data_IF_750119520643
#
_entry.id   IF_750119520643
#
_cell.length_a   1.000
_cell.length_b   1.000
_cell.length_c   1.000
_cell.angle_alpha   90.00
_cell.angle_beta   90.00
_cell.angle_gamma   90.00
#
_symmetry.space_group_name_H-M   'P 1'
#
loop_
_entity.id
_entity.type
_entity.pdbx_description
1 polymer ?
#
# COMPACT_ATOMS: atom_id res chain seq x y z
N UNK A 1 -29.85 2.91 52.95
CA UNK A 1 -30.89 3.79 52.69
C UNK A 1 -30.72 3.44 50.81
N UNK A 2 -31.56 2.30 50.65
CA UNK A 2 -32.41 2.40 49.92
C UNK A 2 -32.03 3.00 48.52
N UNK A 3 -32.15 1.81 46.94
CA UNK A 3 -33.03 1.25 46.22
C UNK A 3 -33.21 2.59 44.98
N UNK A 4 -33.30 2.22 43.59
CA UNK A 4 -34.02 1.41 43.04
C UNK A 4 -33.54 1.07 41.59
N UNK A 5 -33.45 -0.05 41.27
CA UNK A 5 -33.81 -1.11 40.10
C UNK A 5 -34.82 -0.29 39.48
N UNK A 6 -34.61 -0.16 37.90
CA UNK A 6 -35.34 -0.07 37.36
C UNK A 6 -34.86 -0.71 35.62
N UNK A 7 -35.81 -1.58 35.60
CA UNK A 7 -35.91 -3.12 34.57
C UNK A 7 -36.88 -2.74 33.77
N UNK A 8 -36.28 -2.39 32.51
CA UNK A 8 -37.29 -2.37 31.04
C UNK A 8 -37.05 -3.17 30.09
N UNK A 9 -37.57 -4.30 30.30
CA UNK A 9 -37.46 -5.21 29.36
C UNK A 9 -38.87 -4.41 28.16
N UNK A 10 -38.22 -4.38 26.39
CA UNK A 10 -39.17 -4.53 26.06
C UNK A 10 -38.30 -5.26 24.70
N UNK A 11 -39.46 -6.96 24.63
CA UNK A 11 -39.45 -7.41 23.76
C UNK A 11 -39.74 -7.05 22.24
N UNK A 12 -39.33 -6.81 20.92
CA UNK A 12 -39.83 -6.78 19.76
C UNK A 12 -39.56 -7.60 19.14
N UNK A 13 -40.80 -8.39 19.37
CA UNK A 13 -40.75 -9.67 18.19
C UNK A 13 -41.32 -9.06 16.76
N UNK A 14 -41.06 -9.48 15.90
CA UNK A 14 -41.14 -9.01 14.21
C UNK A 14 -41.03 -10.43 13.84
N UNK A 15 -42.25 -11.03 13.43
CA UNK A 15 -41.96 -12.12 12.91
C UNK A 15 -42.13 -11.54 11.00
N UNK A 16 -41.30 -12.81 10.39
CA UNK A 16 -41.72 -12.76 9.19
C UNK A 16 -41.46 -11.72 7.88
N UNK A 17 -40.76 -12.31 6.80
CA UNK A 17 -41.45 -12.07 5.53
C UNK A 17 -39.88 -12.78 4.96
N UNK A 18 -40.46 -14.39 4.47
CA UNK A 18 -39.57 -14.33 2.68
C UNK A 18 -39.70 -13.59 1.37
N UNK A 19 -38.35 -13.12 1.32
CA UNK A 19 -38.47 -12.66 0.05
C UNK A 19 -37.40 -13.01 -0.88
N UNK A 20 -38.69 -13.50 -2.07
CA UNK A 20 -38.93 -14.31 -2.97
C UNK A 20 -37.76 -13.62 -4.38
N UNK A 21 -36.44 -14.66 -3.90
CA UNK A 21 -35.34 -14.24 -5.22
C UNK A 21 -35.67 -13.57 -6.82
N UNK A 22 -35.67 -13.21 -7.19
CA UNK A 22 -36.22 -12.92 -9.07
C UNK A 22 -35.19 -13.50 -9.77
N UNK A 23 -36.01 -14.56 -10.65
CA UNK A 23 -35.74 -15.05 -11.46
C UNK A 23 -34.73 -14.11 -12.61
N UNK A 24 -33.27 -14.46 -13.10
CA UNK A 24 -32.90 -13.85 -13.85
C UNK A 24 -33.31 -13.99 -15.20
N UNK A 25 -33.59 -13.11 -15.92
CA UNK A 25 -34.24 -12.75 -17.53
C UNK A 25 -32.67 -13.01 -18.54
N UNK A 26 -32.29 -14.27 -18.55
CA UNK A 26 -30.82 -13.85 -19.56
C UNK A 26 -32.02 -13.72 -20.95
N UNK A 27 -31.35 -12.28 -21.24
CA UNK A 27 -31.86 -11.64 -22.71
C UNK A 27 -30.81 -11.72 -23.31
N UNK A 28 -30.70 -12.70 -24.34
CA UNK A 28 -29.30 -12.78 -25.08
C UNK A 28 -29.49 -11.57 -26.01
N UNK A 29 -28.67 -10.56 -25.28
CA UNK A 29 -28.14 -9.18 -26.91
C UNK A 29 -27.16 -10.22 -27.88
N UNK A 30 -27.42 -10.31 -28.92
CA UNK A 30 -26.65 -10.61 -29.88
C UNK A 30 -25.05 -9.44 -29.75
N UNK A 31 -24.20 -10.35 -30.13
CA UNK A 31 -22.53 -9.28 -30.22
C UNK A 31 -23.04 -8.54 -31.81
N UNK A 32 -22.59 -7.47 -31.33
CA UNK A 32 -22.20 -6.57 -32.99
C UNK A 32 -20.93 -7.31 -33.45
N UNK A 33 -21.06 -7.33 -34.47
CA UNK A 33 -19.92 -8.22 -35.53
C UNK A 33 -19.01 -7.08 -35.85
N UNK A 34 -17.49 -7.20 -35.27
CA UNK A 34 -16.71 -6.30 -35.64
C UNK A 34 -16.76 -5.76 -37.57
N UNK A 35 -16.38 -5.16 -38.19
CA UNK A 35 -16.32 -4.95 -39.44
C UNK A 35 -14.17 -4.87 -39.69
N UNK A 36 -14.08 -5.92 -40.07
CA UNK A 36 -12.61 -6.84 -40.66
C UNK A 36 -12.16 -5.17 -41.62
N UNK A 37 -11.74 -4.24 -40.74
CA UNK A 37 -10.68 -3.51 -41.41
C UNK A 37 -9.42 -3.63 -40.94
N UNK A 38 -8.73 -4.33 -41.54
CA UNK A 38 -7.47 -4.48 -41.26
C UNK A 38 -6.66 -3.28 -43.02
N UNK A 39 -6.93 -1.74 -42.39
CA UNK A 39 -6.41 -1.22 -43.08
C UNK A 39 -5.00 -0.06 -42.39
N UNK A 40 -3.86 -0.29 -42.52
CA UNK A 40 -2.91 0.60 -42.00
C UNK A 40 -2.54 1.38 -40.75
N UNK A 41 -1.46 0.70 -40.33
CA UNK A 41 -1.03 1.56 -39.01
C UNK A 41 -0.89 2.45 -38.25
N UNK A 42 -2.09 1.73 -37.58
CA UNK A 42 -2.19 2.57 -36.05
C UNK A 42 -0.82 2.25 -34.74
N UNK A 43 0.19 2.56 -35.04
CA UNK A 43 1.30 2.64 -34.03
C UNK A 43 -0.12 3.03 -32.99
N UNK A 44 -0.17 2.62 -31.60
CA UNK A 44 -0.81 2.98 -30.25
C UNK A 44 0.18 3.99 -29.88
N UNK A 45 -0.10 5.15 -30.04
CA UNK A 45 0.22 6.61 -29.40
C UNK A 45 0.23 6.53 -27.99
N UNK A 46 1.04 5.59 -26.96
CA UNK A 46 0.40 5.54 -25.79
C UNK A 46 0.59 6.85 -24.96
N UNK A 47 -0.79 6.75 -24.87
CA UNK A 47 -0.74 7.65 -23.96
C UNK A 47 -0.16 8.41 -23.09
N UNK A 48 0.35 9.93 -22.73
CA UNK A 48 1.64 10.15 -21.57
C UNK A 48 1.03 9.18 -20.25
N UNK A 49 1.76 9.25 -19.43
CA UNK A 49 1.71 8.30 -18.22
C UNK A 49 0.90 9.31 -17.18
N UNK A 50 -0.54 8.72 -16.85
CA UNK A 50 -0.78 9.87 -15.81
C UNK A 50 -0.51 9.84 -14.90
N UNK A 51 -0.23 11.33 -14.40
CA UNK A 51 0.55 12.21 -12.92
C UNK A 51 0.06 11.21 -11.80
N UNK A 52 -0.37 10.21 -11.16
CA UNK A 52 -1.10 9.81 -10.58
C UNK A 52 -0.71 8.53 -10.59
N UNK A 53 0.15 7.58 -11.49
CA UNK A 53 0.43 6.36 -11.96
C UNK A 53 1.45 6.02 -10.97
N UNK A 54 0.88 5.03 -10.05
CA UNK A 54 2.91 3.98 -9.43
C UNK A 54 3.30 3.40 -10.44
N UNK A 55 4.03 3.16 -10.79
CA UNK A 55 4.73 2.01 -11.60
C UNK A 55 5.94 1.04 -10.69
N UNK A 56 5.79 -0.45 -11.21
CA UNK A 56 6.28 -1.35 -10.31
C UNK A 56 7.64 -1.61 -11.82
N UNK A 57 6.73 -1.67 -12.87
CA UNK A 57 8.40 -1.81 -13.72
C UNK A 57 8.72 -0.26 -14.38
N UNK A 58 10.27 -0.22 -14.02
CA UNK A 58 10.76 1.23 -14.33
C UNK A 58 12.07 0.79 -15.37
N UNK A 59 12.56 1.72 -16.10
CA UNK A 59 14.02 1.53 -16.98
C UNK A 59 15.11 1.44 -15.73
N UNK A 60 15.39 2.77 -14.73
CA UNK A 60 16.18 3.16 -13.76
C UNK A 60 15.02 3.03 -12.34
N UNK A 61 15.30 2.02 -11.52
CA UNK A 61 15.35 2.22 -10.34
C UNK A 61 15.43 3.37 -9.37
N UNK A 62 14.84 3.75 -8.46
CA UNK A 62 14.83 4.16 -7.42
C UNK A 62 16.23 4.30 -6.56
N UNK A 63 16.76 5.02 -6.36
CA UNK A 63 18.74 4.57 -5.74
C UNK A 63 18.75 6.08 -4.19
N UNK A 64 18.90 5.40 -3.46
CA UNK A 64 19.01 6.36 -1.66
C UNK A 64 20.65 6.57 -2.55
N UNK A 65 20.93 8.02 -1.62
CA UNK A 65 22.30 8.99 -1.56
C UNK A 65 23.27 7.84 -1.01
N UNK A 66 24.05 6.88 -2.18
CA UNK A 66 25.38 6.42 -1.87
C UNK A 66 25.04 5.11 -2.17
N UNK A 67 23.66 4.34 -2.46
CA UNK A 67 23.42 3.25 -2.99
C UNK A 67 22.59 2.05 -2.06
N UNK A 68 22.30 1.20 -1.94
CA UNK A 68 21.83 -0.09 -0.59
C UNK A 68 22.79 0.31 0.32
N UNK A 69 24.06 0.22 0.53
CA UNK A 69 24.68 0.05 1.56
C UNK A 69 24.74 0.94 2.60
N UNK A 70 24.39 2.54 2.07
CA UNK A 70 24.99 3.47 3.05
C UNK A 70 23.00 3.66 3.65
N UNK A 71 21.87 2.95 2.53
CA UNK A 71 20.72 2.69 3.00
C UNK A 71 20.75 1.63 4.49
N UNK A 72 21.54 0.68 4.56
CA UNK A 72 21.68 -0.09 5.52
C UNK A 72 22.34 0.55 6.48
N UNK A 73 23.13 1.13 6.18
CA UNK A 73 24.09 1.88 7.92
C UNK A 73 23.25 2.88 8.14
N UNK A 74 22.52 3.73 7.29
CA UNK A 74 21.54 4.67 7.66
C UNK A 74 20.20 4.29 8.74
N UNK A 75 19.83 2.99 8.65
CA UNK A 75 18.64 1.95 9.34
C UNK A 75 19.69 2.06 10.28
N UNK A 76 20.40 1.22 10.36
CA UNK A 76 21.57 0.47 11.56
C UNK A 76 21.81 1.74 12.29
N UNK A 77 22.38 3.14 12.17
CA UNK A 77 22.73 3.88 12.79
C UNK A 77 21.80 4.63 13.43
N UNK A 78 20.70 4.72 12.65
CA UNK A 78 19.56 5.68 13.70
C UNK A 78 18.45 4.30 14.34
N UNK A 79 18.45 3.39 14.28
CA UNK A 79 17.73 2.51 14.94
C UNK A 79 17.51 2.26 15.88
N UNK A 80 16.52 2.62 16.91
CA UNK A 80 16.39 2.31 17.81
C UNK A 80 15.08 1.21 18.59
N UNK A 81 15.86 -0.12 19.39
CA UNK A 81 15.35 -1.03 19.54
C UNK A 81 14.52 -0.61 20.47
N UNK A 82 13.16 -0.68 20.44
CA UNK A 82 11.89 -0.21 21.59
C UNK A 82 11.91 -1.22 22.65
N UNK A 83 12.17 -0.30 23.93
CA UNK A 83 12.24 -1.13 25.54
C UNK A 83 11.39 -2.08 25.98
N UNK A 84 10.06 -2.33 25.42
CA UNK A 84 9.08 -2.97 25.08
C UNK A 84 9.28 -4.28 24.54
N UNK A 85 9.50 -4.18 22.92
CA UNK A 85 10.41 -5.29 22.06
C UNK A 85 11.29 -6.36 22.45
N UNK A 86 12.27 -4.86 23.05
CA UNK A 86 13.51 -6.44 23.89
C UNK A 86 13.11 -6.71 25.34
N UNK A 87 12.35 -6.25 26.21
CA UNK A 87 12.05 -7.05 27.22
C UNK A 87 11.19 -7.95 26.95
N UNK A 88 10.36 -7.91 26.24
CA UNK A 88 9.14 -8.82 25.68
C UNK A 88 9.74 -10.09 25.21
N UNK A 89 11.33 -9.64 24.34
CA UNK A 89 12.60 -10.71 23.46
C UNK A 89 11.50 -10.66 21.90
N UNK A 90 10.70 -9.67 21.95
CA UNK A 90 9.97 -9.77 20.55
C UNK A 90 10.82 -9.49 19.36
N UNK A 91 11.36 -10.46 18.01
CA UNK A 91 11.93 -10.39 17.06
C UNK A 91 11.53 -10.68 16.01
N UNK A 92 11.55 -9.79 14.59
CA UNK A 92 10.70 -10.51 13.66
C UNK A 92 11.23 -9.50 12.20
N UNK A 93 10.96 -9.33 11.40
CA UNK A 93 11.00 -8.59 10.53
C UNK A 93 9.57 -7.47 10.13
N UNK A 94 9.92 -6.38 10.55
CA UNK A 94 8.64 -5.86 9.60
C UNK A 94 9.18 -5.33 8.06
N UNK A 95 7.69 -5.26 7.45
CA UNK A 95 8.19 -4.76 6.17
C UNK A 95 7.04 -3.26 5.62
N UNK A 96 8.16 -2.52 5.41
CA UNK A 96 7.73 -1.13 5.14
C UNK A 96 7.34 -0.84 3.15
N UNK A 97 6.62 -0.78 2.88
CA UNK A 97 5.98 -0.34 1.82
C UNK A 97 5.96 1.29 1.35
N UNK A 98 6.34 2.25 0.42
CA UNK A 98 6.44 3.40 -0.03
C UNK A 98 6.22 3.84 -1.11
N UNK A 99 6.28 4.74 -1.10
CA UNK A 99 6.31 5.40 -2.67
C UNK A 99 7.40 6.61 -3.15
N UNK A 100 8.33 6.07 -3.52
CA UNK A 100 8.93 7.46 -3.92
C UNK A 100 8.68 8.07 -4.97
N UNK A 101 8.60 9.83 -5.01
CA UNK A 101 7.82 10.40 -6.13
C UNK A 101 8.79 10.53 -7.10
N UNK A 102 8.40 11.46 -8.29
CA UNK A 102 9.29 12.36 -9.13
C UNK A 102 10.35 13.29 -8.49
N UNK A 103 10.48 13.84 -7.35
CA UNK A 103 11.34 14.61 -7.10
C UNK A 103 12.09 13.88 -5.95
N UNK A 104 11.69 12.44 -5.52
CA UNK A 104 12.75 11.94 -4.91
C UNK A 104 12.71 11.95 -3.77
N UNK A 105 11.05 12.33 -3.01
CA UNK A 105 10.94 12.22 -1.42
C UNK A 105 9.81 10.96 -1.55
N UNK A 106 9.87 10.72 0.01
CA UNK A 106 9.06 9.30 0.42
C UNK A 106 7.84 9.93 1.03
N UNK A 107 6.87 9.35 0.00
CA UNK A 107 5.42 9.79 0.37
C UNK A 107 4.25 8.00 0.68
N UNK A 108 3.03 7.96 1.18
CA UNK A 108 2.51 6.91 1.79
C UNK A 108 3.29 5.58 2.47
N UNK A 109 4.26 6.24 3.51
CA UNK A 109 4.61 4.88 4.23
C UNK A 109 3.96 4.08 5.07
N UNK A 110 3.62 2.66 4.64
CA UNK A 110 2.43 1.78 5.00
C UNK A 110 3.54 0.23 5.44
N UNK A 111 3.25 -0.25 6.39
CA UNK A 111 3.66 -1.16 6.74
C UNK A 111 2.96 -2.51 6.56
N UNK A 112 3.39 -3.05 5.44
CA UNK A 112 3.01 -4.29 4.29
C UNK A 112 2.92 -5.81 5.70
N UNK A 113 3.89 -5.70 6.15
CA UNK A 113 4.15 -6.82 7.30
C UNK A 113 4.18 -6.58 8.95
N UNK A 114 3.43 -6.53 9.52
CA UNK A 114 3.70 -5.81 11.43
C UNK A 114 4.14 -7.27 11.97
N UNK A 115 4.67 -6.84 12.82
CA UNK A 115 5.17 -7.69 13.97
C UNK A 115 4.67 -7.63 15.33
N UNK A 116 5.07 -6.33 15.75
CA UNK A 116 4.64 -5.57 17.45
C UNK A 116 4.79 -3.86 16.86
N UNK A 117 3.50 -3.60 17.47
CA UNK A 117 3.54 -2.04 16.94
C UNK A 117 4.35 -1.29 17.46
N UNK A 118 5.50 -1.30 18.90
CA UNK A 118 6.32 -0.63 18.89
C UNK A 118 7.55 -0.77 17.77
N UNK A 119 7.69 -1.71 16.85
CA UNK A 119 8.74 -1.91 16.11
C UNK A 119 8.27 -1.35 15.10
N UNK A 120 6.76 -1.83 14.77
CA UNK A 120 5.85 -0.94 13.62
C UNK A 120 6.46 0.88 13.34
N UNK A 121 5.80 1.51 14.50
CA UNK A 121 5.93 2.63 14.82
C UNK A 121 7.81 2.82 14.54
N UNK A 122 8.63 2.51 15.21
CA UNK A 122 10.04 2.50 15.15
C UNK A 122 10.30 2.47 13.31
N UNK A 123 9.60 1.65 12.98
CA UNK A 123 9.99 1.34 11.27
C UNK A 123 9.72 2.72 10.33
N UNK A 124 8.52 2.99 10.59
CA UNK A 124 7.51 4.23 10.39
C UNK A 124 8.49 5.41 10.33
N UNK A 125 8.99 5.33 11.65
CA UNK A 125 9.72 6.59 12.19
C UNK A 125 10.90 6.81 10.88
N UNK A 126 11.86 5.75 11.13
CA UNK A 126 12.66 5.63 10.45
C UNK A 126 12.91 5.82 9.05
N UNK A 127 11.85 5.42 8.15
CA UNK A 127 11.17 5.57 7.03
C UNK A 127 11.54 7.15 6.19
N UNK A 128 10.33 7.88 7.57
CA UNK A 128 10.19 9.48 7.43
C UNK A 128 11.12 10.14 7.94
N UNK A 129 12.44 10.02 8.50
CA UNK A 129 13.80 10.48 8.47
C UNK A 129 14.71 9.93 7.37
N UNK A 130 14.70 9.04 6.29
CA UNK A 130 15.15 8.63 5.41
C UNK A 130 15.33 10.18 4.61
N UNK A 131 16.90 10.47 3.73
CA UNK A 131 17.12 11.59 3.03
C UNK A 131 16.26 11.66 1.49
N UNK A 132 15.91 12.41 0.42
CA UNK A 132 15.80 12.79 -0.86
C UNK A 132 16.63 11.68 -1.92
N UNK A 133 15.91 10.81 -2.26
CA UNK A 133 16.40 9.62 -3.29
C UNK A 133 16.93 10.21 -4.81
N UNK A 134 17.29 9.86 -5.11
CA UNK A 134 17.32 9.36 -6.51
C UNK A 134 15.91 8.84 -7.49
N UNK A 135 14.64 9.72 -7.78
CA UNK A 135 13.78 8.98 -8.42
C UNK A 135 14.15 7.80 -9.31
N UNK A 136 13.18 6.99 -9.62
CA UNK A 136 13.47 6.38 -10.60
C UNK A 136 12.82 6.58 -11.81
N UNK A 137 13.13 6.72 -12.83
CA UNK A 137 12.73 6.68 -14.27
C UNK A 137 11.90 6.09 -15.72
N UNK A 138 11.37 6.33 -16.04
CA UNK A 138 10.83 5.56 -17.54
C UNK A 138 10.97 6.05 -18.30
N UNK A 139 11.35 5.70 -19.69
CA UNK A 139 11.63 6.54 -20.80
C UNK A 139 12.23 7.82 -20.48
N UNK A 140 12.99 7.91 -19.76
CA UNK A 140 14.32 8.95 -19.29
C UNK A 140 12.99 10.26 -18.85
N UNK A 141 11.74 10.08 -18.29
CA UNK A 141 11.34 10.93 -17.15
C UNK A 141 10.78 10.19 -15.54
N UNK A 142 11.21 10.95 -15.05
CA UNK A 142 11.02 10.65 -13.36
C UNK A 142 9.60 10.64 -12.97
N UNK A 143 9.07 9.24 -12.59
CA UNK A 143 8.12 8.71 -12.17
C UNK A 143 7.84 8.13 -10.84
N UNK A 144 6.84 8.26 -9.96
CA UNK A 144 6.63 7.57 -9.06
C UNK A 144 6.64 6.26 -8.91
N UNK A 145 7.45 5.89 -8.24
CA UNK A 145 7.72 4.13 -8.06
C UNK A 145 7.58 3.87 -6.75
N UNK A 146 6.86 2.47 -6.56
CA UNK A 146 6.73 2.00 -5.29
C UNK A 146 7.82 0.99 -4.76
N UNK A 147 8.34 1.72 -3.76
CA UNK A 147 9.30 0.73 -2.78
C UNK A 147 9.15 0.04 -1.06
N UNK A 148 10.03 -1.22 -1.20
CA UNK A 148 9.62 -1.73 0.06
C UNK A 148 11.31 -2.42 0.44
N UNK A 149 11.06 -1.78 1.93
CA UNK A 149 12.04 -2.27 2.57
C UNK A 149 12.13 -2.86 3.85
N UNK A 150 12.96 -4.05 4.13
CA UNK A 150 12.68 -4.67 5.53
C UNK A 150 13.40 -4.22 6.43
N UNK A 151 12.73 -4.07 8.01
CA UNK A 151 13.70 -3.24 9.20
C UNK A 151 13.43 -4.73 9.91
N UNK A 152 14.42 -5.24 10.40
CA UNK A 152 15.00 -6.24 11.44
C UNK A 152 15.78 -5.81 12.20
N UNK A 153 14.94 -5.37 13.63
CA UNK A 153 15.97 -5.18 14.85
C UNK A 153 16.94 -6.54 15.05
N UNK A 154 17.81 -6.58 15.32
CA UNK A 154 19.43 -7.69 15.75
C UNK A 154 19.54 -7.16 17.49
#
# INVERSE_FOLDING_TARGET
MKTKIWVGVLFYSFMGCANKAPKSNLTSKSIPKEPDNYGAGFIPTQAPPKEDEVYHVVDDMPEFPGGMDKLLQFINDNMQYPTKAQTEGIQGKVIVQFIIDEDGYIIEPNIVRSVESSLDNEALRLIKMLPQWKPGTLKGKAIKVKYTVPYAPH
#
